data_IF_037265670058
#
_entry.id   IF_037265670058
#
_cell.length_a   1.000
_cell.length_b   1.000
_cell.length_c   1.000
_cell.angle_alpha   90.00
_cell.angle_beta   90.00
_cell.angle_gamma   90.00
#
_symmetry.space_group_name_H-M   'P 1'
#
loop_
_entity.id
_entity.type
_entity.pdbx_description
1 polymer ?
#
# COMPACT_ATOMS: atom_id res chain seq x y z
N UNK A 1 -39.20 34.97 23.58
CA UNK A 1 -37.92 35.71 23.18
C UNK A 1 -36.90 35.14 22.25
N UNK A 2 -36.66 34.98 21.57
CA UNK A 2 -35.46 33.75 20.92
C UNK A 2 -34.61 34.62 19.98
N UNK A 3 -33.16 34.91 19.76
CA UNK A 3 -32.41 35.42 18.99
C UNK A 3 -32.40 34.75 17.69
N UNK A 4 -32.59 35.44 16.31
CA UNK A 4 -32.14 34.83 15.27
C UNK A 4 -30.78 34.94 14.85
N UNK A 5 -30.34 34.61 14.45
CA UNK A 5 -28.43 34.61 13.76
C UNK A 5 -28.36 34.20 12.36
N UNK A 6 -28.28 35.43 11.82
CA UNK A 6 -28.23 35.42 9.91
C UNK A 6 -26.47 34.76 9.95
N UNK A 7 -26.50 34.21 8.90
CA UNK A 7 -25.42 33.79 8.41
C UNK A 7 -25.29 33.69 6.36
N UNK A 8 -24.47 34.88 6.09
CA UNK A 8 -24.72 35.04 4.30
C UNK A 8 -23.93 33.83 3.29
N UNK A 9 -24.73 33.37 2.58
CA UNK A 9 -24.35 32.23 2.11
C UNK A 9 -23.50 33.09 1.10
N UNK A 10 -21.90 32.45 0.41
CA UNK A 10 -21.45 32.58 -1.07
C UNK A 10 -21.99 31.71 -1.69
N UNK A 11 -22.12 31.90 -3.05
CA UNK A 11 -22.41 30.91 -3.97
C UNK A 11 -20.91 30.96 -4.80
N UNK A 12 -20.34 29.80 -5.43
CA UNK A 12 -19.09 29.19 -6.00
C UNK A 12 -19.63 28.44 -7.13
N UNK A 13 -19.91 28.98 -8.64
CA UNK A 13 -20.20 28.39 -9.61
C UNK A 13 -18.90 27.55 -10.17
N UNK A 14 -19.16 26.34 -10.37
CA UNK A 14 -18.85 25.23 -11.37
C UNK A 14 -18.98 25.50 -13.01
N UNK A 15 -18.03 25.43 -13.18
CA UNK A 15 -17.90 25.08 -14.82
C UNK A 15 -16.54 25.11 -15.50
N UNK A 16 -16.39 23.73 -15.99
CA UNK A 16 -14.95 23.10 -16.86
C UNK A 16 -14.49 22.05 -17.33
N UNK A 17 -15.15 21.14 -17.68
CA UNK A 17 -14.95 19.98 -18.49
C UNK A 17 -13.98 20.01 -19.55
N UNK A 18 -12.99 19.46 -19.23
CA UNK A 18 -12.04 19.26 -20.70
C UNK A 18 -12.33 17.78 -21.34
N UNK A 19 -12.23 17.96 -22.01
CA UNK A 19 -12.64 16.45 -23.16
C UNK A 19 -11.29 16.27 -23.65
N UNK A 20 -11.14 15.04 -24.00
CA UNK A 20 -9.85 14.27 -24.78
C UNK A 20 -10.18 13.82 -26.30
N UNK A 21 -9.10 13.98 -27.04
CA UNK A 21 -8.92 13.36 -28.28
C UNK A 21 -8.53 14.05 -29.38
N UNK A 22 -8.32 13.37 -31.20
CA UNK A 22 -7.41 12.58 -31.00
C UNK A 22 -6.40 12.68 -31.79
N UNK A 23 -5.11 11.90 -31.94
CA UNK A 23 -4.02 12.05 -32.66
C UNK A 23 -4.31 11.80 -34.28
N UNK A 24 -3.19 12.29 -34.93
CA UNK A 24 -3.04 12.15 -36.39
C UNK A 24 -1.91 11.91 -36.27
N UNK A 25 -1.83 10.57 -37.29
CA UNK A 25 -0.59 10.39 -38.15
C UNK A 25 -0.39 10.94 -39.66
N UNK A 26 0.36 11.46 -39.67
CA UNK A 26 0.45 12.02 -41.27
C UNK A 26 2.31 11.31 -41.48
N UNK A 27 1.53 10.81 -43.13
CA UNK A 27 2.85 9.81 -43.66
C UNK A 27 3.92 10.35 -44.10
N UNK A 28 4.98 9.70 -44.44
CA UNK A 28 6.43 9.80 -45.03
C UNK A 28 6.08 9.80 -46.58
N UNK A 29 6.58 11.01 -46.94
CA UNK A 29 6.96 11.20 -48.50
C UNK A 29 8.57 10.72 -49.50
N UNK A 30 8.91 10.09 -50.30
CA UNK A 30 10.10 9.86 -50.43
C UNK A 30 10.76 10.53 -51.85
N UNK A 31 11.71 10.43 -52.22
CA UNK A 31 12.44 11.03 -53.25
C UNK A 31 13.33 12.43 -53.09
N UNK A 32 14.10 12.98 -53.20
CA UNK A 32 15.17 12.82 -54.28
C UNK A 32 16.66 12.63 -54.00
N UNK A 33 17.29 11.97 -54.83
CA UNK A 33 18.84 11.54 -54.89
C UNK A 33 19.34 12.00 -56.03
N UNK A 34 20.87 12.46 -55.74
CA UNK A 34 22.22 12.55 -56.90
C UNK A 34 22.57 14.27 -57.35
N UNK A 35 23.81 14.28 -57.46
CA UNK A 35 25.12 13.32 -57.21
C UNK A 35 25.78 13.95 -56.39
N UNK A 36 27.34 13.44 -56.48
CA UNK A 36 28.73 14.06 -55.95
C UNK A 36 29.40 14.93 -57.03
N UNK A 37 29.81 15.51 -56.60
CA UNK A 37 31.17 16.62 -56.85
C UNK A 37 32.42 15.97 -56.06
N UNK A 38 33.40 15.07 -56.24
CA UNK A 38 34.29 14.99 -54.99
C UNK A 38 35.50 16.07 -56.06
N UNK A 39 36.20 17.01 -55.12
CA UNK A 39 37.23 17.54 -54.99
C UNK A 39 38.24 17.27 -54.05
N UNK A 40 39.23 16.63 -54.20
CA UNK A 40 40.46 16.45 -53.71
C UNK A 40 41.12 17.54 -53.01
N UNK A 41 41.30 17.62 -51.86
CA UNK A 41 42.55 18.47 -50.94
C UNK A 41 43.25 18.39 -49.98
N UNK A 42 44.07 17.56 -50.70
CA UNK A 42 45.74 17.84 -49.31
C UNK A 42 45.55 17.25 -48.06
N UNK A 43 46.09 16.36 -47.66
CA UNK A 43 46.88 16.12 -46.15
C UNK A 43 47.57 17.40 -45.41
N UNK A 44 47.14 17.68 -44.03
CA UNK A 44 47.81 18.64 -44.03
C UNK A 44 48.27 17.70 -42.27
N UNK A 45 49.20 17.50 -41.88
CA UNK A 45 49.44 17.09 -39.98
C UNK A 45 49.76 17.93 -39.94
N UNK A 46 49.11 18.61 -38.99
CA UNK A 46 49.26 19.24 -37.50
C UNK A 46 49.05 18.76 -36.09
N UNK A 47 49.98 18.18 -36.01
CA UNK A 47 49.99 17.44 -34.44
C UNK A 47 49.80 18.81 -33.75
N UNK A 48 48.53 18.66 -33.14
CA UNK A 48 48.32 19.23 -31.78
C UNK A 48 47.96 18.65 -30.67
N UNK A 49 49.31 18.69 -30.02
CA UNK A 49 49.03 18.20 -28.80
C UNK A 49 48.56 18.62 -27.26
N UNK A 50 47.42 18.30 -28.05
CA UNK A 50 45.95 18.18 -26.49
C UNK A 50 45.87 17.24 -25.80
N UNK A 51 46.67 16.59 -25.13
CA UNK A 51 46.91 15.88 -24.06
C UNK A 51 45.26 16.23 -23.01
N UNK A 52 44.45 16.09 -23.57
CA UNK A 52 43.00 16.03 -22.55
C UNK A 52 43.24 15.18 -21.37
N UNK A 53 43.92 15.49 -20.34
CA UNK A 53 43.89 14.81 -19.12
C UNK A 53 42.27 14.56 -18.75
N UNK A 54 41.92 13.31 -20.07
CA UNK A 54 40.19 12.44 -19.31
C UNK A 54 40.50 12.44 -17.24
N UNK A 55 40.39 13.74 -17.22
CA UNK A 55 40.15 13.24 -15.47
C UNK A 55 38.71 12.32 -15.04
N UNK A 56 39.53 10.83 -14.80
CA UNK A 56 38.19 9.59 -14.63
C UNK A 56 37.14 10.57 -13.67
N UNK A 57 36.09 11.28 -13.46
CA UNK A 57 35.19 11.72 -12.54
C UNK A 57 35.13 11.14 -11.48
N UNK A 58 35.58 12.03 -10.64
CA UNK A 58 36.08 11.12 -9.02
C UNK A 58 34.73 10.98 -8.79
N UNK A 59 34.37 9.47 -8.68
CA UNK A 59 33.00 8.87 -8.37
C UNK A 59 33.16 9.56 -6.64
N UNK A 60 32.47 10.55 -6.52
CA UNK A 60 32.34 10.83 -5.02
C UNK A 60 32.02 9.87 -3.88
N UNK A 61 33.07 9.16 -3.19
CA UNK A 61 32.94 8.34 -2.30
C UNK A 61 32.01 8.77 -1.61
N UNK A 62 31.23 7.69 -1.74
CA UNK A 62 29.28 7.82 -1.27
C UNK A 62 30.00 7.37 0.33
N UNK A 63 30.14 8.95 1.31
CA UNK A 63 29.90 9.11 2.66
C UNK A 63 29.81 7.56 2.98
N UNK A 64 30.92 7.02 4.03
CA UNK A 64 31.04 5.69 4.73
C UNK A 64 29.52 5.85 5.85
N UNK A 65 28.94 7.38 5.74
CA UNK A 65 27.57 7.18 6.58
C UNK A 65 26.18 7.06 5.69
N UNK A 66 26.51 6.53 4.56
CA UNK A 66 25.21 6.10 3.88
C UNK A 66 24.50 4.57 3.84
N UNK A 67 25.79 3.49 4.68
CA UNK A 67 24.97 2.64 4.94
C UNK A 67 24.83 1.67 6.31
N UNK A 68 24.96 2.44 7.04
CA UNK A 68 24.57 1.75 8.52
C UNK A 68 22.62 1.51 9.09
N UNK A 69 22.29 0.22 7.77
CA UNK A 69 21.49 -0.16 7.79
C UNK A 69 21.81 -1.05 9.34
N UNK A 70 20.27 -0.39 10.19
CA UNK A 70 19.93 -0.81 11.58
C UNK A 70 19.40 -2.29 11.65
N UNK A 71 20.04 -2.96 11.78
CA UNK A 71 19.11 -4.38 11.73
C UNK A 71 17.70 -4.29 13.12
N UNK A 72 17.01 -4.17 13.10
CA UNK A 72 15.83 -4.26 14.16
C UNK A 72 15.63 -5.66 14.42
N UNK A 73 15.56 -5.90 15.67
CA UNK A 73 15.27 -7.52 15.79
C UNK A 73 14.00 -7.25 16.46
N UNK A 74 13.31 -6.47 17.20
CA UNK A 74 12.53 -6.04 18.11
C UNK A 74 11.57 -4.69 17.60
N UNK A 75 10.28 -5.15 17.09
CA UNK A 75 9.42 -4.05 16.96
C UNK A 75 7.96 -4.24 17.46
N UNK A 76 7.50 -2.97 17.65
CA UNK A 76 6.46 -2.80 18.22
C UNK A 76 5.27 -2.10 17.44
N UNK A 77 4.03 -2.91 16.58
CA UNK A 77 3.01 -2.71 15.94
C UNK A 77 1.53 -2.61 16.08
N UNK A 78 1.50 -1.30 16.25
CA UNK A 78 -0.22 -1.11 16.78
C UNK A 78 -0.87 -1.55 15.17
N UNK A 79 -2.01 -2.37 15.62
CA UNK A 79 -2.50 -3.02 14.14
C UNK A 79 -4.04 -2.94 14.03
N UNK A 80 -5.29 -1.96 13.11
CA UNK A 80 -6.60 -1.93 13.31
C UNK A 80 -6.95 -2.27 12.55
N UNK A 81 -7.64 -3.38 12.50
CA UNK A 81 -8.45 -3.84 11.22
C UNK A 81 -8.92 -2.36 10.69
N UNK A 82 -9.75 -3.06 9.69
CA UNK A 82 -10.35 -2.05 8.46
C UNK A 82 -11.92 -1.77 9.35
N UNK A 83 -12.47 -1.01 9.52
CA UNK A 83 -14.18 -0.87 9.94
C UNK A 83 -15.11 -1.21 8.74
N UNK A 84 -15.98 -2.04 9.30
CA UNK A 84 -17.17 -2.31 8.68
C UNK A 84 -17.97 -0.73 8.16
N UNK A 85 -18.69 -1.28 7.03
CA UNK A 85 -19.22 0.05 6.54
C UNK A 85 -20.34 -0.08 7.02
N UNK A 86 -21.59 1.08 7.42
CA UNK A 86 -22.64 1.20 7.70
C UNK A 86 -23.64 0.64 6.70
N UNK A 87 -24.82 -0.09 7.43
CA UNK A 87 -25.78 -0.27 6.64
C UNK A 87 -26.60 1.35 6.21
N UNK A 88 -27.29 0.72 5.32
CA UNK A 88 -28.64 2.07 4.79
C UNK A 88 -29.98 1.73 4.81
N UNK A 89 -30.53 2.71 5.77
CA UNK A 89 -32.29 2.35 5.99
C UNK A 89 -32.53 3.76 4.59
N UNK A 90 -32.95 3.46 4.33
CA UNK A 90 -33.64 3.71 2.32
C UNK A 90 -34.75 2.75 1.60
N UNK A 91 -35.86 3.69 1.46
CA UNK A 91 -37.09 3.00 0.79
C UNK A 91 -37.25 3.47 -1.12
N UNK A 92 -37.61 2.74 -1.40
CA UNK A 92 -37.13 2.40 -3.03
C UNK A 92 -38.41 3.58 -3.23
N UNK A 93 -38.40 4.60 -4.58
CA UNK A 93 -39.17 5.44 -4.77
C UNK A 93 -39.31 5.49 -5.87
N UNK A 94 -40.76 5.46 -6.74
CA UNK A 94 -40.85 5.34 -8.56
C UNK A 94 -42.06 6.40 -8.32
N UNK A 95 -42.10 6.94 -9.66
CA UNK A 95 -42.89 7.98 -10.15
C UNK A 95 -44.55 6.84 -9.91
N UNK A 96 -45.56 7.64 -9.46
CA UNK A 96 -46.36 6.80 -9.39
C UNK A 96 -47.02 5.74 -8.42
N UNK A 97 -46.35 5.55 -7.09
CA UNK A 97 -45.89 4.77 -6.08
C UNK A 97 -45.81 5.17 -5.20
N UNK A 98 -46.99 5.52 -4.07
CA UNK A 98 -46.80 6.32 -2.99
C UNK A 98 -45.72 6.05 -1.75
N UNK A 99 -45.89 4.32 -1.86
CA UNK A 99 -45.20 3.75 -0.53
C UNK A 99 -44.47 2.28 -1.13
N UNK A 100 -42.67 3.15 -1.37
CA UNK A 100 -42.16 1.64 -1.96
C UNK A 100 -41.65 0.89 -0.56
N UNK A 101 -41.39 -0.48 -0.86
CA UNK A 101 -40.46 -1.40 0.00
C UNK A 101 -39.32 -0.63 0.74
N UNK A 102 -38.88 -1.20 1.33
CA UNK A 102 -37.05 -1.15 2.05
C UNK A 102 -36.20 -1.19 0.95
N UNK A 103 -35.12 -0.62 0.72
CA UNK A 103 -34.13 -0.82 -0.69
C UNK A 103 -32.79 -0.33 -0.13
N UNK A 104 -32.73 -0.25 1.44
CA UNK A 104 -30.95 0.24 1.85
C UNK A 104 -30.70 -1.24 2.45
N UNK A 105 -29.21 -1.37 1.03
CA UNK A 105 -28.29 -1.98 0.85
C UNK A 105 -27.43 -2.44 2.76
N UNK A 106 -26.60 -3.21 3.12
CA UNK A 106 -25.93 -3.57 3.59
C UNK A 106 -24.52 -3.04 3.67
N UNK A 107 -23.78 -2.70 4.36
CA UNK A 107 -22.09 -2.14 4.67
C UNK A 107 -21.14 -3.12 4.38
N UNK A 108 -20.19 -3.02 3.47
CA UNK A 108 -19.25 -3.75 3.47
C UNK A 108 -18.37 -4.28 4.28
N UNK A 109 -17.31 -5.55 4.63
CA UNK A 109 -16.86 -6.03 5.81
C UNK A 109 -15.57 -5.01 5.63
N UNK A 110 -15.07 -5.14 6.85
CA UNK A 110 -13.53 -4.16 6.75
C UNK A 110 -12.64 -5.50 6.70
N UNK A 111 -11.50 -4.48 5.55
CA UNK A 111 -10.16 -5.58 5.08
C UNK A 111 -9.31 -5.89 6.74
N UNK A 112 -8.94 -7.54 6.42
CA UNK A 112 -7.84 -8.02 7.36
C UNK A 112 -6.82 -7.53 7.47
N UNK A 113 -5.74 -7.57 8.55
CA UNK A 113 -4.75 -7.69 8.49
C UNK A 113 -4.01 -8.72 8.43
N UNK A 114 -3.03 -9.19 7.26
CA UNK A 114 -2.68 -10.43 7.69
C UNK A 114 -0.80 -10.48 7.65
N UNK A 115 -0.56 -10.95 8.10
CA UNK A 115 1.06 -10.81 8.45
C UNK A 115 1.35 -12.35 7.83
N UNK A 116 1.91 -11.81 6.56
CA UNK A 116 2.74 -13.10 6.06
C UNK A 116 4.27 -13.04 5.49
N UNK A 117 4.78 -14.10 5.54
CA UNK A 117 6.03 -14.58 6.00
C UNK A 117 6.53 -14.12 4.32
N UNK A 118 8.00 -13.67 3.94
CA UNK A 118 8.52 -13.38 2.70
C UNK A 118 9.58 -13.60 3.04
N UNK A 119 10.97 -14.58 2.18
CA UNK A 119 12.14 -15.05 2.19
C UNK A 119 12.96 -13.63 1.93
N UNK A 120 12.32 -12.81 0.89
CA UNK A 120 12.75 -11.27 0.38
C UNK A 120 13.27 -11.20 1.78
N UNK A 121 12.36 -10.61 2.36
CA UNK A 121 12.51 -9.49 3.98
C UNK A 121 13.45 -10.19 4.95
N UNK A 122 14.51 -9.80 5.25
CA UNK A 122 15.95 -10.28 6.23
C UNK A 122 15.38 -9.45 7.29
N UNK A 123 14.98 -8.35 7.83
CA UNK A 123 14.49 -7.34 9.05
C UNK A 123 13.48 -6.69 9.08
N UNK A 124 12.87 -6.59 10.32
CA UNK A 124 11.83 -5.86 11.03
C UNK A 124 11.98 -4.18 10.75
N UNK A 125 12.88 -3.39 10.16
CA UNK A 125 12.97 -2.39 9.83
C UNK A 125 12.52 -1.79 8.81
N UNK A 126 11.72 -2.80 7.69
CA UNK A 126 10.80 -2.30 6.66
C UNK A 126 8.92 -2.05 7.02
N UNK A 127 9.08 -2.81 8.81
CA UNK A 127 7.86 -2.49 9.57
C UNK A 127 7.47 -1.69 10.01
N UNK A 128 6.36 -1.20 9.76
CA UNK A 128 5.59 0.63 9.85
C UNK A 128 5.57 0.28 11.43
N UNK A 129 5.27 1.59 12.53
CA UNK A 129 5.11 1.13 13.84
C UNK A 129 3.13 1.20 14.05
N UNK A 130 2.37 1.34 13.04
CA UNK A 130 1.49 1.31 12.88
C UNK A 130 0.53 0.94 11.55
N UNK A 131 -0.17 0.29 11.34
CA UNK A 131 -0.96 -0.28 9.84
C UNK A 131 -2.60 0.05 10.23
N UNK A 132 -2.99 0.22 9.49
CA UNK A 132 -5.10 1.05 9.35
C UNK A 132 -4.93 -0.17 8.48
N UNK A 133 -5.76 -1.32 8.55
CA UNK A 133 -6.52 -1.86 7.17
C UNK A 133 -7.93 -1.43 6.86
N UNK A 134 -8.20 -1.33 5.30
CA UNK A 134 -8.95 -0.84 4.50
C UNK A 134 -10.12 -1.14 5.21
N UNK A 135 -11.45 -0.04 5.27
CA UNK A 135 -12.83 0.06 5.50
C UNK A 135 -13.49 -0.33 4.41
N UNK A 136 -14.49 -1.06 5.00
CA UNK A 136 -15.60 -1.18 4.00
C UNK A 136 -16.43 0.10 3.82
N UNK A 137 -17.09 -0.40 2.65
CA UNK A 137 -17.83 0.95 2.21
C UNK A 137 -19.23 0.67 2.89
N UNK A 138 -19.92 2.00 2.96
CA UNK A 138 -21.27 1.92 2.81
C UNK A 138 -22.22 1.21 2.23
N UNK A 139 -23.45 0.69 2.93
CA UNK A 139 -24.72 0.58 2.05
C UNK A 139 -25.40 1.37 1.17
N UNK A 140 -25.69 1.34 -0.45
CA UNK A 140 -26.66 2.40 -0.86
C UNK A 140 -28.10 2.39 -0.79
N UNK A 141 -28.70 3.30 -1.76
CA UNK A 141 -30.42 2.64 -2.27
C UNK A 141 -30.21 2.24 -2.76
N UNK A 142 -31.17 1.57 -3.73
CA UNK A 142 -31.72 1.08 -4.39
C UNK A 142 -30.67 -0.36 -4.32
N UNK A 143 -31.35 -1.59 -2.75
CA UNK A 143 -30.68 -2.66 -2.58
C UNK A 143 -28.93 -2.62 -3.04
N UNK A 144 -28.00 -1.74 -3.30
CA UNK A 144 -26.73 -1.52 -3.06
C UNK A 144 -26.21 -1.64 -2.38
N UNK A 145 -25.07 -2.84 -2.32
CA UNK A 145 -24.30 -3.40 -1.29
C UNK A 145 -23.24 -2.61 -1.33
N UNK A 146 -22.76 -2.50 0.13
CA UNK A 146 -21.31 -1.78 0.41
C UNK A 146 -20.09 -2.33 -0.09
N UNK A 147 -19.10 -2.25 -0.69
CA UNK A 147 -17.89 -3.49 -0.99
C UNK A 147 -16.91 -3.47 0.22
N UNK A 148 -16.73 -4.72 0.37
CA UNK A 148 -15.90 -5.06 1.24
C UNK A 148 -14.05 -4.24 1.44
N UNK A 149 -13.49 -4.39 2.19
CA UNK A 149 -12.33 -3.58 2.26
C UNK A 149 -11.30 -4.52 2.01
N UNK A 150 -10.17 -4.25 1.39
CA UNK A 150 -9.11 -4.95 0.62
C UNK A 150 -8.52 -5.84 1.97
N UNK A 151 -7.84 -6.78 1.70
CA UNK A 151 -6.69 -7.57 3.04
C UNK A 151 -5.51 -6.52 2.79
N UNK A 152 -5.32 -6.23 3.96
CA UNK A 152 -3.94 -5.68 3.70
C UNK A 152 -2.71 -6.93 4.18
N UNK A 153 -2.06 -7.27 3.64
CA UNK A 153 -0.53 -7.98 3.68
C UNK A 153 0.52 -7.03 4.19
N UNK A 154 1.06 -7.62 5.44
CA UNK A 154 2.04 -6.89 6.07
C UNK A 154 3.58 -8.42 5.55
N UNK A 155 4.10 -7.54 4.97
CA UNK A 155 5.51 -8.85 5.25
C UNK A 155 6.49 -8.83 6.16
N UNK A 156 6.59 -9.95 6.48
CA UNK A 156 7.61 -9.92 7.57
C UNK A 156 8.79 -11.10 7.30
N UNK A 157 9.89 -10.86 7.48
CA UNK A 157 10.90 -12.43 7.91
C UNK A 157 10.85 -13.30 8.17
N UNK A 158 11.22 -14.39 7.74
CA UNK A 158 11.07 -16.09 8.04
C UNK A 158 11.46 -16.24 9.95
N UNK A 159 10.76 -17.11 10.70
CA UNK A 159 10.98 -17.21 12.61
C UNK A 159 11.03 -15.64 13.03
N UNK A 160 10.07 -14.76 12.30
CA UNK A 160 8.95 -13.86 13.15
C UNK A 160 8.42 -14.26 14.45
N UNK A 161 8.42 -14.46 15.70
CA UNK A 161 7.74 -14.46 16.56
C UNK A 161 6.87 -13.46 16.55
N UNK A 162 5.44 -13.92 17.43
CA UNK A 162 4.28 -12.40 17.29
C UNK A 162 3.64 -13.20 18.52
N UNK A 163 4.07 -11.88 19.32
CA UNK A 163 3.78 -11.52 20.73
C UNK A 163 2.93 -10.85 21.18
N UNK A 164 1.77 -10.71 21.82
CA UNK A 164 0.45 -9.90 22.43
C UNK A 164 0.72 -9.70 24.02
N UNK A 165 0.93 -8.78 24.69
CA UNK A 165 0.82 -8.67 26.25
C UNK A 165 2.02 -9.51 26.91
N UNK A 166 3.29 -10.03 25.79
CA UNK A 166 3.69 -10.89 26.36
C UNK A 166 4.32 -12.45 26.07
N UNK A 167 2.69 -12.69 25.82
CA UNK A 167 2.16 -14.19 25.41
C UNK A 167 2.81 -14.40 24.25
N UNK A 168 3.15 -15.34 23.57
CA UNK A 168 3.43 -15.86 22.16
C UNK A 168 2.26 -16.52 21.35
N UNK A 169 1.67 -15.49 20.49
CA UNK A 169 0.83 -16.02 19.80
C UNK A 169 0.60 -16.79 18.63
N UNK A 170 1.26 -16.22 17.96
CA UNK A 170 1.98 -17.12 16.69
C UNK A 170 3.18 -17.30 16.93
N UNK A 171 3.68 -18.03 15.70
CA UNK A 171 5.33 -18.26 15.43
C UNK A 171 5.50 -18.77 14.10
N UNK A 172 5.99 -17.89 13.19
CA UNK A 172 6.00 -17.83 12.06
C UNK A 172 7.22 -18.31 11.27
N UNK A 173 7.31 -19.42 11.76
CA UNK A 173 8.59 -19.96 10.90
C UNK A 173 8.84 -20.53 9.84
N UNK A 174 7.77 -20.85 9.15
CA UNK A 174 7.93 -21.61 7.83
C UNK A 174 7.61 -20.51 6.49
N UNK A 175 8.59 -20.57 5.44
CA UNK A 175 8.12 -19.89 3.98
C UNK A 175 6.32 -20.00 3.81
N UNK A 176 5.72 -18.86 3.88
CA UNK A 176 4.48 -19.07 3.39
C UNK A 176 3.41 -19.04 4.24
N UNK A 177 3.96 -19.10 5.84
CA UNK A 177 2.90 -19.23 7.03
C UNK A 177 2.63 -17.33 6.88
N UNK A 178 1.33 -17.69 7.02
CA UNK A 178 0.63 -16.66 7.38
C UNK A 178 -0.44 -16.30 8.72
N UNK A 179 -0.42 -15.16 9.34
CA UNK A 179 -1.15 -14.83 10.79
C UNK A 179 -2.16 -13.40 10.80
N UNK A 180 -3.28 -13.85 11.05
CA UNK A 180 -4.35 -12.67 11.06
C UNK A 180 -3.93 -11.57 12.12
N UNK A 181 -3.37 -10.74 12.03
CA UNK A 181 -2.51 -9.78 13.01
C UNK A 181 -3.73 -9.27 13.34
N UNK A 182 -4.45 -9.00 12.88
CA UNK A 182 -6.25 -7.61 13.06
C UNK A 182 -7.46 -8.29 12.21
N UNK A 183 -8.41 -8.89 13.14
CA UNK A 183 -10.15 -8.69 12.25
C UNK A 183 -10.32 -7.46 11.72
N UNK A 184 -11.11 -7.08 10.58
CA UNK A 184 -11.98 -6.20 10.16
C UNK A 184 -13.18 -6.15 10.55
N UNK A 185 -13.76 -4.77 11.39
CA UNK A 185 -15.28 -5.00 11.46
C UNK A 185 -15.93 -5.32 10.60
N UNK A 186 -16.90 -6.42 10.88
CA UNK A 186 -18.61 -6.64 10.22
C UNK A 186 -19.01 -5.48 9.68
N UNK A 187 -19.66 -5.99 8.50
CA UNK A 187 -20.29 -4.73 7.84
C UNK A 187 -21.53 -4.48 8.77
N UNK A 188 -22.55 -3.49 8.54
CA UNK A 188 -23.83 -3.02 9.36
C UNK A 188 -25.00 -3.36 7.94
N UNK A 189 -26.01 -3.72 9.12
CA UNK A 189 -27.29 -4.08 8.29
C UNK A 189 -28.03 -2.80 7.85
N UNK A 190 -28.63 -3.38 6.88
CA UNK A 190 -29.54 -2.49 6.05
C UNK A 190 -30.75 -3.01 6.68
N UNK A 191 -31.61 -1.65 6.11
CA UNK A 191 -33.00 -2.03 6.50
C UNK A 191 -33.89 -2.92 6.10
N UNK A 192 -33.60 -3.85 5.22
CA UNK A 192 -33.79 -4.91 4.05
C UNK A 192 -34.02 -5.81 5.07
N UNK A 193 -33.20 -5.99 5.58
CA UNK A 193 -32.43 -7.01 6.41
C UNK A 193 -33.22 -7.73 7.77
N UNK A 194 -34.12 -6.19 8.47
CA UNK A 194 -34.91 -6.15 9.68
C UNK A 194 -36.44 -6.42 8.64
N UNK A 195 -36.46 -6.78 7.72
CA UNK A 195 -38.12 -7.23 7.00
C UNK A 195 -38.56 -8.62 7.76
N UNK A 196 -39.83 -8.07 8.47
CA UNK A 196 -40.58 -9.26 9.40
C UNK A 196 -42.10 -9.31 8.56
N UNK A 197 -42.46 -10.08 9.09
CA UNK A 197 -44.19 -10.48 8.77
C UNK A 197 -44.96 -8.92 9.43
N UNK A 198 -44.16 -9.13 10.86
CA UNK A 198 -45.23 -7.91 11.67
C UNK A 198 -44.35 -6.69 11.22
N UNK A 199 -43.61 -6.43 10.42
CA UNK A 199 -42.88 -4.86 10.33
C UNK A 199 -42.16 -4.82 8.65
N UNK A 200 -43.18 -4.40 7.97
CA UNK A 200 -42.97 -4.33 6.67
C UNK A 200 -42.20 -3.15 6.04
N UNK A 201 -42.01 -2.43 6.73
CA UNK A 201 -41.30 -1.25 6.23
C UNK A 201 -40.21 -0.46 7.65
N UNK A 202 -39.07 -1.43 7.99
CA UNK A 202 -38.43 -1.36 9.03
C UNK A 202 -37.56 0.46 8.58
N UNK A 203 -37.03 1.10 9.69
CA UNK A 203 -36.59 2.19 9.46
C UNK A 203 -34.93 2.04 9.99
N UNK A 204 -34.92 0.39 10.60
CA UNK A 204 -34.16 0.74 11.84
C UNK A 204 -32.83 -0.12 10.73
N UNK A 205 -31.48 0.63 10.94
CA UNK A 205 -30.22 -0.32 10.25
C UNK A 205 -28.85 -0.23 11.38
N UNK A 206 -28.21 -1.07 10.91
CA UNK A 206 -27.20 -1.44 12.10
C UNK A 206 -26.14 -0.77 11.83
N UNK A 207 -25.29 -0.05 12.62
CA UNK A 207 -23.24 0.52 11.69
C UNK A 207 -22.88 -0.29 11.76
N UNK A 208 -21.51 -0.28 11.02
CA UNK A 208 -20.55 -1.06 10.98
C UNK A 208 -19.83 -1.59 12.14
N UNK A 209 -19.16 -2.79 12.45
CA UNK A 209 -18.44 -2.65 13.44
C UNK A 209 -17.66 -1.94 13.44
N UNK A 210 -16.88 -1.39 14.18
CA UNK A 210 -15.42 -1.09 14.05
C UNK A 210 -13.96 -2.74 14.46
N UNK A 211 -13.02 -2.12 13.49
CA UNK A 211 -11.97 -3.19 13.26
C UNK A 211 -11.15 -3.53 14.62
N UNK A 212 -10.95 -4.47 15.01
CA UNK A 212 -10.10 -4.86 15.90
C UNK A 212 -9.04 -3.92 16.18
N UNK A 213 -8.41 -3.41 17.43
CA UNK A 213 -7.36 -2.95 17.60
C UNK A 213 -6.14 -3.76 18.36
N UNK A 214 -4.93 -4.13 18.39
CA UNK A 214 -4.11 -4.73 18.90
C UNK A 214 -2.77 -4.32 18.66
N UNK A 215 -2.18 -4.65 20.00
CA UNK A 215 -0.22 -4.08 20.01
C UNK A 215 0.22 -5.15 20.18
N UNK A 216 0.92 -5.23 18.91
CA UNK A 216 1.83 -6.81 18.45
C UNK A 216 3.00 -6.61 18.56
N UNK A 217 4.17 -7.46 19.22
CA UNK A 217 5.30 -7.10 19.52
C UNK A 217 5.78 -8.39 18.89
N UNK A 218 6.82 -7.51 17.61
CA UNK A 218 7.38 -8.57 16.54
C UNK A 218 8.88 -8.95 17.19
N UNK A 219 9.40 -10.47 17.45
CA UNK A 219 10.68 -10.76 17.20
C UNK A 219 11.24 -11.63 16.80
N UNK A 220 12.29 -11.33 15.89
CA UNK A 220 13.23 -12.46 14.83
C UNK A 220 13.79 -13.32 16.00
N UNK A 221 13.22 -14.66 15.53
CA UNK A 221 14.72 -15.44 16.37
C UNK A 221 15.33 -15.81 15.82
N UNK A 222 16.42 -14.75 15.87
CA UNK A 222 18.01 -14.91 14.93
C UNK A 222 19.12 -15.73 15.11
N UNK A 223 18.99 -16.62 14.09
CA UNK A 223 20.15 -17.19 13.77
C UNK A 223 20.78 -16.07 13.13
N UNK A 224 22.21 -16.19 14.00
CA UNK A 224 23.12 -15.31 13.78
C UNK A 224 23.72 -15.21 12.48
N UNK A 225 23.41 -14.48 11.17
CA UNK A 225 24.21 -14.23 9.95
C UNK A 225 25.43 -13.47 10.03
N UNK A 226 25.81 -13.38 11.47
CA UNK A 226 27.14 -13.05 11.60
C UNK A 226 27.71 -13.64 12.59
N UNK A 227 27.81 -14.97 12.57
CA UNK A 227 28.97 -15.91 12.65
C UNK A 227 30.40 -15.53 12.31
N UNK A 228 31.41 -14.62 13.65
CA UNK A 228 32.39 -14.36 13.27
C UNK A 228 33.22 -15.51 12.67
N UNK A 229 33.56 -14.78 11.24
CA UNK A 229 34.82 -16.14 10.80
C UNK A 229 36.26 -15.54 10.94
N UNK A 230 36.53 -16.39 12.09
CA UNK A 230 37.26 -15.71 12.74
C UNK A 230 39.27 -16.10 11.61
N UNK A 231 39.58 -15.06 11.54
CA UNK A 231 40.90 -15.36 10.45
C UNK A 231 41.26 -17.33 10.74
N UNK A 232 41.57 -17.93 9.82
CA UNK A 232 41.91 -19.05 9.72
C UNK A 232 43.38 -18.88 10.30
N UNK A 233 43.56 -19.44 11.10
CA UNK A 233 45.04 -19.12 12.15
C UNK A 233 45.60 -20.72 11.07
N UNK A 234 46.30 -20.29 10.18
CA UNK A 234 46.77 -21.16 9.47
C UNK A 234 48.30 -20.93 10.26
N UNK A 235 48.49 -21.96 10.84
CA UNK A 235 50.35 -22.30 11.84
C UNK A 235 50.78 -22.60 10.34
N UNK A 236 52.03 -22.32 10.47
CA UNK A 236 52.98 -22.56 10.76
C UNK A 236 54.36 -21.63 10.84
N UNK A 237 55.12 -21.66 11.96
CA UNK A 237 56.18 -21.13 12.04
C UNK A 237 57.27 -22.40 11.60
N UNK A 238 58.63 -21.64 10.95
CA UNK A 238 60.33 -21.67 11.21
C UNK A 238 60.66 -22.85 10.92
N UNK A 239 61.36 -23.21 10.05
CA UNK A 239 62.79 -24.03 10.33
C UNK A 239 62.93 -25.40 10.16
N UNK A 240 63.94 -25.25 8.63
CA UNK A 240 64.59 -26.58 8.81
C UNK A 240 65.49 -25.87 7.47
N UNK A 241 66.70 -25.94 7.85
CA UNK A 241 68.46 -25.38 6.72
C UNK A 241 68.18 -25.64 5.61
#
# INVERSE_FOLDING_TARGET
>A
MIPTRRVLARSFTVLGVSKCAPSTWAALKPSQLRPLQASSRSLSLSIADHAKHQEVSRKKLLSEKKLKRHFVDHRRVLVRGGNGGSGMSCFHSEPRKEFGGPDGGDGGNGGHIILRVDQQVKSLSSVLSQYQGFSGENGGSKNCFGRGGAILYIQVPVGTLVKEGGEIVADLSHPGDEYIAALGGAGGKGNRFFLANDNRAPVTCTPGQPGQERVLHLELKTMAHAGMVGPDCTTLWWGLQ
#
